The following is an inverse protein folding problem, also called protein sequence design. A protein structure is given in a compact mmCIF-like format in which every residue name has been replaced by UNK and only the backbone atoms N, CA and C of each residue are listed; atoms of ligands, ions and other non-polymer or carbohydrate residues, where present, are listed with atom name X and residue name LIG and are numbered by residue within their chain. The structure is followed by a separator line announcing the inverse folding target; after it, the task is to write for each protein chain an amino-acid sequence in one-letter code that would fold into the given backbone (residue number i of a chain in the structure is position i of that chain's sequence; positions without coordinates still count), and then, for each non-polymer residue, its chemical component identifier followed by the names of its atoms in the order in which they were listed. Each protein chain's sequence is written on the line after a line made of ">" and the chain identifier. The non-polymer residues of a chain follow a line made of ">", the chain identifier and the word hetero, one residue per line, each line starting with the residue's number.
data_IF_090059635674
#
_entry.id   IF_090059635674
#
_cell.length_a   1.000
_cell.length_b   1.000
_cell.length_c   1.000
_cell.angle_alpha   90.00
_cell.angle_beta   90.00
_cell.angle_gamma   90.00
#
_symmetry.space_group_name_H-M   'P 1'
#
loop_
_entity.id
_entity.type
_entity.pdbx_description
1 polymer ?
#
# COMPACT_ATOMS: atom_id res chain seq x y z
N UNK A 1 -28.53 22.22 20.13
CA UNK A 1 -29.59 21.46 19.72
C UNK A 1 -29.95 21.82 18.68
N UNK A 2 -29.79 21.49 17.60
CA UNK A 2 -30.71 21.54 16.13
C UNK A 2 -30.72 20.25 15.59
N UNK A 3 -31.90 19.87 15.76
CA UNK A 3 -32.22 18.41 14.58
C UNK A 3 -31.93 19.17 13.33
N UNK A 4 -31.16 19.00 12.24
CA UNK A 4 -31.47 19.93 10.85
C UNK A 4 -32.35 18.65 10.64
N UNK A 5 -33.39 18.91 9.69
CA UNK A 5 -34.66 18.14 9.45
C UNK A 5 -34.03 17.69 7.75
N UNK A 6 -33.96 16.46 7.92
CA UNK A 6 -33.81 15.60 7.23
C UNK A 6 -35.03 15.61 5.66
N UNK A 7 -34.75 16.79 4.31
CA UNK A 7 -35.52 17.12 3.76
C UNK A 7 -35.71 15.65 3.24
N UNK A 8 -37.08 15.61 3.05
CA UNK A 8 -37.35 14.19 2.02
C UNK A 8 -36.73 14.80 0.50
N UNK A 9 -35.63 13.78 -0.25
CA UNK A 9 -35.23 13.87 -1.15
C UNK A 9 -36.27 13.40 -2.35
N UNK A 10 -36.32 14.63 -3.02
CA UNK A 10 -37.31 14.69 -4.08
C UNK A 10 -36.54 13.73 -5.31
N UNK A 11 -37.25 12.44 -5.52
CA UNK A 11 -37.23 11.31 -6.21
C UNK A 11 -36.50 11.69 -7.41
N UNK A 12 -35.82 11.56 -7.87
CA UNK A 12 -35.24 12.30 -9.09
C UNK A 12 -35.13 10.61 -10.41
N UNK A 13 -35.58 11.17 -11.50
CA UNK A 13 -35.27 9.94 -12.90
C UNK A 13 -34.12 9.25 -12.30
N UNK A 14 -32.86 10.10 -12.07
CA UNK A 14 -31.62 9.12 -11.90
C UNK A 14 -31.60 8.29 -10.47
N UNK A 15 -32.19 8.72 -9.43
CA UNK A 15 -32.70 8.03 -7.76
C UNK A 15 -33.48 6.66 -8.40
N UNK A 16 -34.10 6.87 -9.37
CA UNK A 16 -34.93 5.28 -9.89
C UNK A 16 -34.35 4.52 -10.61
N UNK A 17 -33.48 4.69 -11.57
CA UNK A 17 -32.17 4.60 -12.52
C UNK A 17 -31.15 3.66 -11.83
N UNK A 18 -30.50 4.58 -10.59
CA UNK A 18 -29.75 3.63 -9.68
C UNK A 18 -30.51 2.78 -9.15
N UNK A 19 -31.10 2.73 -8.48
CA UNK A 19 -32.53 1.93 -7.67
C UNK A 19 -32.55 0.01 -8.67
N UNK A 20 -32.55 0.84 -9.83
CA UNK A 20 -33.00 -0.60 -10.72
C UNK A 20 -31.75 -0.91 -10.94
N UNK A 21 -30.62 -0.29 -11.64
CA UNK A 21 -29.18 -0.90 -11.64
C UNK A 21 -29.00 -1.60 -10.82
N UNK A 22 -28.98 -1.26 -9.55
CA UNK A 22 -28.19 -1.62 -8.13
C UNK A 22 -29.39 -2.93 -7.67
N UNK A 23 -30.56 -2.93 -8.47
CA UNK A 23 -31.24 -4.22 -8.00
C UNK A 23 -31.16 -5.32 -9.23
N UNK A 24 -30.64 -4.95 -10.56
CA UNK A 24 -30.45 -6.00 -11.44
C UNK A 24 -28.59 -6.17 -11.56
N UNK A 25 -28.04 -5.56 -10.72
CA UNK A 25 -26.72 -5.90 -10.67
C UNK A 25 -26.22 -6.92 -9.50
N UNK A 26 -26.92 -6.22 -8.15
CA UNK A 26 -26.41 -6.68 -6.61
C UNK A 26 -25.44 -5.41 -5.97
N UNK A 27 -25.11 -4.88 -6.84
CA UNK A 27 -24.26 -3.25 -6.27
C UNK A 27 -25.02 -2.37 -5.85
N UNK A 28 -24.87 -1.57 -4.76
CA UNK A 28 -25.35 -0.31 -4.06
C UNK A 28 -24.79 0.69 -5.28
N UNK A 29 -25.88 1.38 -5.81
CA UNK A 29 -25.51 2.87 -6.38
C UNK A 29 -25.79 3.52 -6.09
N UNK A 30 -25.01 4.64 -5.03
CA UNK A 30 -25.94 5.43 -4.18
C UNK A 30 -25.13 6.99 -4.47
N UNK A 31 -25.70 8.20 -4.30
CA UNK A 31 -25.36 9.59 -4.48
C UNK A 31 -23.86 9.87 -3.55
N UNK A 32 -23.12 10.03 -4.14
CA UNK A 32 -21.62 10.38 -3.23
C UNK A 32 -21.87 11.21 -2.14
N UNK A 33 -22.32 11.96 -1.87
CA UNK A 33 -23.15 12.65 -0.93
C UNK A 33 -23.89 12.25 0.29
N UNK A 34 -24.59 11.07 0.11
CA UNK A 34 -24.91 10.54 1.12
C UNK A 34 -24.22 9.12 1.68
N UNK A 35 -22.87 8.97 1.11
CA UNK A 35 -22.08 8.12 1.47
C UNK A 35 -21.15 8.58 3.26
N UNK A 36 -21.23 8.22 4.81
CA UNK A 36 -20.58 8.77 5.66
C UNK A 36 -18.92 9.14 4.85
N UNK A 37 -19.14 10.32 5.55
CA UNK A 37 -17.55 10.86 5.28
C UNK A 37 -16.50 10.00 6.19
N UNK A 38 -16.16 8.75 6.02
CA UNK A 38 -15.02 7.91 6.61
C UNK A 38 -13.97 8.92 6.58
N UNK A 39 -13.36 8.81 7.86
CA UNK A 39 -11.86 9.72 7.94
C UNK A 39 -11.02 8.40 7.15
N UNK A 40 -9.95 8.93 6.48
CA UNK A 40 -8.94 7.98 5.83
C UNK A 40 -8.12 7.68 7.30
N UNK A 41 -7.85 6.93 7.44
CA UNK A 41 -7.01 6.18 8.55
C UNK A 41 -5.26 6.65 7.89
N UNK A 42 -4.44 7.09 8.42
CA UNK A 42 -3.16 6.94 8.26
C UNK A 42 -2.27 6.71 8.92
N UNK A 43 -0.56 6.08 8.65
CA UNK A 43 0.20 6.08 9.31
C UNK A 43 1.48 7.36 9.00
N UNK A 44 1.86 8.25 9.97
CA UNK A 44 3.20 8.90 9.97
C UNK A 44 3.98 8.39 8.98
N UNK A 45 4.41 9.78 7.83
CA UNK A 45 5.89 8.97 7.02
C UNK A 45 6.87 9.32 7.72
N UNK A 46 6.91 9.53 9.14
CA UNK A 46 7.79 9.93 10.87
C UNK A 46 8.47 11.41 9.87
N UNK A 47 8.34 12.21 8.64
CA UNK A 47 8.37 13.79 8.35
C UNK A 47 7.16 14.55 8.36
N UNK A 48 6.97 15.46 9.31
CA UNK A 48 6.21 16.47 9.65
C UNK A 48 5.44 17.24 8.73
N UNK A 49 6.39 17.34 7.57
CA UNK A 49 6.11 18.22 6.32
C UNK A 49 6.01 17.02 5.04
N UNK A 50 6.22 16.29 5.45
CA UNK A 50 5.75 15.12 4.01
C UNK A 50 3.89 15.05 4.53
N UNK A 51 3.89 14.69 5.84
CA UNK A 51 2.83 14.62 6.55
C UNK A 51 1.91 15.80 6.18
N UNK A 52 1.70 16.85 6.48
CA UNK A 52 1.47 18.14 6.15
C UNK A 52 1.00 18.14 4.99
N UNK A 53 2.15 18.38 4.04
CA UNK A 53 2.01 17.77 2.74
C UNK A 53 1.06 17.37 1.56
N UNK A 54 0.72 15.79 1.98
CA UNK A 54 0.09 14.83 2.00
C UNK A 54 -1.59 14.94 2.56
N UNK A 55 -1.43 16.23 3.00
CA UNK A 55 -3.02 16.74 3.35
C UNK A 55 -4.36 15.49 4.41
N UNK A 56 -3.73 14.45 4.47
CA UNK A 56 -4.27 13.80 4.80
C UNK A 56 -3.74 13.77 6.35
N UNK A 57 -2.40 13.79 6.56
CA UNK A 57 -1.35 13.99 7.65
C UNK A 57 -0.75 12.23 8.02
N UNK A 58 0.10 11.65 6.35
CA UNK A 58 0.42 10.57 6.66
C UNK A 58 0.54 9.60 5.41
N UNK A 59 0.64 8.32 5.63
CA UNK A 59 0.36 7.70 4.37
C UNK A 59 -1.10 7.04 4.65
N UNK A 60 -1.82 7.06 3.54
CA UNK A 60 -2.97 6.64 3.73
C UNK A 60 -3.24 5.16 3.65
N UNK A 61 -3.53 4.68 4.89
CA UNK A 61 -4.24 2.92 5.10
C UNK A 61 -5.07 2.22 3.90
N UNK A 62 -4.46 0.76 3.68
CA UNK A 62 -5.35 0.18 2.74
C UNK A 62 -4.97 0.97 1.10
N UNK A 63 -3.56 1.36 1.12
CA UNK A 63 -3.62 1.99 0.03
C UNK A 63 -2.11 1.60 -0.88
N UNK A 64 -1.51 1.36 -1.84
CA UNK A 64 -0.35 1.66 -2.15
C UNK A 64 0.27 2.82 -2.87
N UNK A 65 1.69 3.03 -2.32
CA UNK A 65 2.31 4.22 -2.70
C UNK A 65 3.38 4.34 -3.48
N UNK A 66 3.49 5.01 -4.24
CA UNK A 66 5.04 5.03 -5.15
C UNK A 66 5.68 6.11 -4.43
N UNK A 67 6.99 5.64 -4.07
CA UNK A 67 8.13 6.33 -3.64
C UNK A 67 8.79 6.91 -4.37
N UNK A 68 9.50 7.56 -5.52
CA UNK A 68 10.32 7.46 -6.77
C UNK A 68 10.93 8.91 -6.29
N UNK A 69 12.57 8.31 -7.36
CA UNK A 69 13.69 9.45 -7.18
C UNK A 69 14.57 8.69 -7.17
N UNK A 70 15.75 9.84 -8.00
CA UNK A 70 17.06 9.04 -7.57
C UNK A 70 17.93 8.56 -7.23
N UNK A 71 18.81 7.92 -7.30
CA UNK A 71 19.79 6.97 -6.32
C UNK A 71 19.92 7.99 -5.38
N UNK A 72 20.65 7.89 -4.52
CA UNK A 72 20.62 8.72 -2.83
C UNK A 72 19.90 9.90 -2.72
N UNK A 73 18.89 10.19 -2.77
CA UNK A 73 18.00 10.81 -2.52
C UNK A 73 17.56 10.76 -1.39
N UNK A 74 17.56 9.60 -0.90
CA UNK A 74 17.06 9.50 0.90
C UNK A 74 15.92 8.68 0.66
N UNK A 75 15.45 8.03 -0.18
CA UNK A 75 13.96 7.02 -0.37
C UNK A 75 13.95 6.41 0.86
N UNK A 76 14.98 5.28 0.84
CA UNK A 76 15.20 4.06 1.62
C UNK A 76 15.67 4.59 2.87
N UNK A 77 15.78 6.45 3.33
CA UNK A 77 15.99 6.66 4.75
C UNK A 77 14.59 7.20 5.53
N UNK A 78 13.54 7.74 4.23
CA UNK A 78 12.33 8.15 4.62
C UNK A 78 11.56 7.08 5.10
N UNK A 79 11.91 5.68 3.75
CA UNK A 79 10.82 4.62 4.39
C UNK A 79 11.38 4.47 6.03
N UNK A 80 12.64 4.18 6.52
CA UNK A 80 13.16 3.70 7.68
C UNK A 80 11.87 4.54 8.52
N UNK A 81 12.08 6.17 9.02
CA UNK A 81 11.02 6.81 9.04
C UNK A 81 9.76 6.79 9.44
N UNK A 82 9.13 6.12 8.25
CA UNK A 82 8.09 5.26 8.36
C UNK A 82 8.00 4.26 9.06
N UNK A 83 8.65 3.29 9.19
CA UNK A 83 9.07 1.99 9.91
C UNK A 83 8.90 2.39 11.71
N UNK A 84 9.43 3.45 11.51
CA UNK A 84 9.67 3.43 13.29
C UNK A 84 8.20 4.59 13.73
N UNK A 85 7.76 5.37 12.61
CA UNK A 85 6.66 5.49 12.93
C UNK A 85 4.88 4.80 12.95
N UNK A 86 5.51 3.82 12.33
CA UNK A 86 4.21 2.42 12.24
C UNK A 86 4.36 1.60 13.56
N UNK A 87 5.88 1.45 13.96
CA UNK A 87 6.07 0.85 14.84
C UNK A 87 5.45 1.60 16.43
N UNK A 88 5.79 2.96 16.43
CA UNK A 88 5.23 3.60 17.33
C UNK A 88 3.76 3.67 17.47
N UNK A 89 2.86 3.26 16.41
CA UNK A 89 1.14 3.18 16.15
C UNK A 89 1.22 1.92 16.94
N UNK A 90 2.16 1.14 17.07
CA UNK A 90 1.53 -0.19 17.39
C UNK A 90 1.36 -1.29 16.14
N UNK A 91 1.78 -0.82 15.26
CA UNK A 91 1.68 -1.64 13.56
C UNK A 91 2.56 -2.49 13.32
N UNK A 92 2.60 -3.79 13.16
CA UNK A 92 3.41 -4.27 12.64
C UNK A 92 3.90 -4.44 11.02
N UNK A 93 5.10 -4.55 10.57
CA UNK A 93 5.80 -4.00 9.40
C UNK A 93 6.65 -5.42 8.79
N UNK A 94 6.36 -5.08 7.04
CA UNK A 94 7.45 -6.19 6.64
C UNK A 94 7.93 -5.53 5.60
N UNK A 95 9.22 -5.48 5.48
CA UNK A 95 10.45 -5.17 4.80
C UNK A 95 10.59 -6.24 3.31
N UNK A 96 10.42 -6.16 2.35
CA UNK A 96 10.75 -6.46 1.43
C UNK A 96 11.61 -6.03 0.84
N UNK A 97 13.02 -6.79 0.40
CA UNK A 97 14.74 -6.45 0.36
C UNK A 97 14.61 -6.81 -0.87
N UNK A 98 14.38 -6.25 -1.96
CA UNK A 98 14.62 -6.89 -3.18
C UNK A 98 15.83 -6.51 -3.54
N UNK A 99 16.56 -5.42 -3.16
CA UNK A 99 18.12 -5.12 -3.44
C UNK A 99 18.91 -5.50 -2.48
N UNK A 100 19.06 -6.74 -1.92
CA UNK A 100 19.65 -7.10 -0.54
C UNK A 100 20.95 -6.00 0.36
N UNK A 101 20.12 -4.78 0.11
CA UNK A 101 20.73 -3.44 0.40
C UNK A 101 20.35 -3.08 2.32
N UNK A 102 19.76 -3.54 3.28
CA UNK A 102 19.13 -2.95 3.69
C UNK A 102 20.24 -2.99 5.15
N UNK A 103 20.47 -1.93 5.75
CA UNK A 103 21.56 -1.55 6.69
C UNK A 103 20.75 -1.65 7.97
N UNK A 104 21.33 -2.54 8.66
CA UNK A 104 20.54 -3.30 9.86
C UNK A 104 20.89 -1.99 10.80
N UNK A 105 22.37 -1.98 10.92
CA UNK A 105 23.10 -0.75 11.91
C UNK A 105 22.69 0.43 11.76
N UNK A 106 22.09 1.02 10.61
CA UNK A 106 21.92 2.29 10.18
C UNK A 106 20.53 2.56 10.50
N UNK A 107 19.94 1.46 10.44
CA UNK A 107 18.15 1.51 10.62
C UNK A 107 18.01 1.22 12.17
N UNK A 108 18.44 0.47 12.98
CA UNK A 108 18.78 0.89 14.12
C UNK A 108 19.09 2.31 15.35
N UNK A 109 20.39 2.51 14.43
CA UNK A 109 20.90 3.87 14.76
C UNK A 109 19.89 4.99 14.62
N UNK A 110 19.08 5.38 13.32
CA UNK A 110 17.92 5.96 13.31
C UNK A 110 16.46 5.57 14.19
N UNK A 111 16.62 4.25 14.83
CA UNK A 111 15.57 3.79 16.06
C UNK A 111 14.77 3.09 15.52
N UNK A 112 14.82 2.28 14.18
CA UNK A 112 13.63 1.37 13.85
C UNK A 112 14.08 0.03 14.86
N UNK A 113 13.27 -0.59 15.48
CA UNK A 113 12.51 -1.60 16.56
C UNK A 113 13.18 -3.21 15.41
N UNK A 114 14.21 -3.50 15.49
CA UNK A 114 15.06 -4.20 14.32
C UNK A 114 14.41 -5.60 15.00
N UNK A 115 14.11 -5.89 15.81
CA UNK A 115 13.49 -7.01 16.60
C UNK A 115 12.14 -7.16 16.27
N UNK A 116 11.78 -6.70 15.91
CA UNK A 116 10.06 -6.42 15.41
C UNK A 116 9.97 -6.32 13.75
N UNK A 117 11.05 -5.98 13.28
CA UNK A 117 10.87 -5.52 12.03
C UNK A 117 10.82 -7.22 10.94
N UNK A 118 10.21 -7.82 10.60
CA UNK A 118 10.29 -8.63 9.12
C UNK A 118 10.65 -8.35 8.45
N UNK A 119 11.67 -9.24 7.91
CA UNK A 119 12.76 -8.94 6.74
C UNK A 119 12.27 -10.21 5.55
N UNK A 120 11.89 -10.12 4.40
CA UNK A 120 12.16 -11.08 3.37
C UNK A 120 13.05 -10.78 2.11
N UNK A 121 14.11 -11.39 1.54
CA UNK A 121 14.89 -11.00 0.75
C UNK A 121 14.51 -11.88 -0.65
N UNK A 122 13.19 -12.16 -1.67
CA UNK A 122 13.30 -12.80 -2.95
C UNK A 122 14.18 -12.33 -3.25
N UNK A 123 13.97 -13.90 -4.21
CA UNK A 123 14.90 -14.15 -5.22
C UNK A 123 14.52 -13.43 -6.91
N UNK A 124 12.95 -13.80 -6.86
CA UNK A 124 12.84 -13.53 -7.69
C UNK A 124 11.43 -12.50 -7.67
N UNK A 125 11.36 -11.58 -8.50
CA UNK A 125 9.84 -10.38 -8.97
C UNK A 125 8.74 -11.23 -8.55
N UNK A 126 8.39 -12.75 -8.97
CA UNK A 126 7.17 -13.47 -8.83
C UNK A 126 6.98 -13.50 -7.20
N UNK A 127 7.95 -14.21 -6.76
CA UNK A 127 7.95 -14.16 -4.95
C UNK A 127 8.04 -12.62 -4.38
N UNK A 128 8.69 -11.77 -4.74
CA UNK A 128 8.19 -10.48 -4.24
C UNK A 128 6.71 -10.61 -3.75
N UNK A 129 6.39 -10.35 -5.15
CA UNK A 129 4.88 -9.68 -5.10
C UNK A 129 3.82 -10.68 -4.97
N UNK A 130 4.48 -12.01 -5.11
CA UNK A 130 3.29 -13.00 -4.70
C UNK A 130 3.22 -13.00 -2.48
N UNK A 131 4.52 -12.72 -2.04
CA UNK A 131 4.77 -12.58 -0.62
C UNK A 131 4.48 -11.09 -0.13
N UNK A 132 4.15 -9.87 -0.99
CA UNK A 132 3.01 -8.84 -0.40
C UNK A 132 1.57 -9.32 -0.45
N UNK A 133 0.99 -10.02 -1.38
CA UNK A 133 -0.10 -10.59 -1.68
C UNK A 133 -0.41 -11.30 -0.62
N UNK A 134 0.33 -12.44 -0.21
CA UNK A 134 0.02 -13.22 1.00
C UNK A 134 0.02 -12.88 2.26
N UNK A 135 1.11 -11.91 2.80
CA UNK A 135 1.36 -11.31 3.88
C UNK A 135 -0.49 -10.17 3.92
N UNK A 136 -1.09 -9.56 2.82
CA UNK A 136 -2.13 -8.43 2.72
C UNK A 136 -3.31 -9.73 3.20
N UNK A 137 -3.42 -10.99 2.44
CA UNK A 137 -4.64 -11.87 2.58
C UNK A 137 -4.39 -12.82 4.01
N UNK A 138 -3.03 -12.98 4.31
CA UNK A 138 -3.03 -13.54 5.92
C UNK A 138 -3.60 -12.13 6.95
N UNK A 139 -3.48 -11.04 7.01
CA UNK A 139 -3.56 -10.10 7.65
C UNK A 139 -5.01 -9.61 7.81
N UNK A 140 -5.74 -10.22 6.38
CA UNK A 140 -6.67 -9.84 6.25
C UNK A 140 -7.80 -11.04 7.15
N UNK A 141 -7.06 -11.91 6.93
CA UNK A 141 -7.90 -13.55 8.04
C UNK A 141 -7.90 -13.35 9.37
N UNK A 142 -6.32 -12.78 9.56
CA UNK A 142 -6.21 -12.72 11.13
C UNK A 142 -7.12 -11.34 11.68
N UNK A 143 -7.32 -10.19 10.88
CA UNK A 143 -8.12 -9.30 11.35
C UNK A 143 -9.33 -9.56 11.85
N UNK A 144 -10.04 -10.56 10.59
CA UNK A 144 -11.72 -11.16 10.73
C UNK A 144 -11.69 -11.70 12.00
N UNK A 145 -10.83 -12.70 12.13
CA UNK A 145 -10.39 -13.70 13.24
C UNK A 145 -10.40 -12.86 14.37
N UNK A 146 -9.88 -11.78 15.04
CA UNK A 146 -9.76 -10.71 15.66
C UNK A 146 -11.14 -9.81 16.07
N UNK A 147 -11.68 -9.69 14.89
CA UNK A 147 -12.79 -9.12 14.99
C UNK A 147 -14.53 -10.07 15.45
N UNK A 148 -14.23 -11.26 14.77
CA UNK A 148 -15.06 -12.40 15.29
C UNK A 148 -14.99 -12.58 16.85
N UNK A 149 -13.86 -12.41 17.73
CA UNK A 149 -13.11 -12.35 18.68
C UNK A 149 -14.35 -11.96 20.04
N UNK A 150 -13.76 -10.84 19.45
CA UNK A 150 -14.31 -9.34 19.94
C UNK A 150 -15.73 -9.13 20.19
N UNK A 151 -16.32 -10.03 19.05
CA UNK A 151 -17.67 -10.07 19.21
C UNK A 151 -18.76 -10.90 20.09
N UNK A 152 -17.55 -12.00 19.91
CA UNK A 152 -18.45 -13.37 21.20
C UNK A 152 -18.20 -12.79 22.53
N UNK A 153 -16.75 -12.18 22.57
CA UNK A 153 -16.52 -11.57 23.91
C UNK A 153 -17.69 -10.43 24.14
N UNK A 154 -17.83 -9.41 23.28
CA UNK A 154 -18.66 -8.42 23.39
C UNK A 154 -17.43 -7.15 23.77
N UNK A 155 -16.55 -7.37 23.79
CA UNK A 155 -15.18 -6.27 23.43
C UNK A 155 -14.87 -5.75 22.45
N UNK A 156 -14.14 -4.33 22.58
CA UNK A 156 -13.64 -3.75 21.34
C UNK A 156 -12.54 -4.77 20.86
N UNK A 157 -12.40 -4.62 19.34
CA UNK A 157 -11.53 -5.44 18.82
C UNK A 157 -10.10 -4.76 19.03
N UNK A 158 -8.75 -5.65 19.26
CA UNK A 158 -7.79 -5.27 19.48
C UNK A 158 -6.81 -5.73 18.41
N UNK A 159 -6.38 -4.48 17.56
CA UNK A 159 -5.22 -5.05 16.60
C UNK A 159 -4.25 -4.11 16.63
N UNK A 160 -3.66 -4.19 18.18
CA UNK A 160 -2.28 -4.04 18.13
C UNK A 160 -1.22 -5.41 17.40
N UNK A 161 -0.09 -5.01 16.93
CA UNK A 161 1.00 -5.38 16.34
C UNK A 161 0.29 -5.83 15.13
N UNK A 162 -1.07 -6.09 14.48
CA UNK A 162 -1.26 -5.87 13.49
C UNK A 162 -0.55 -5.53 12.06
N UNK A 163 -0.06 -6.28 10.97
CA UNK A 163 0.27 -5.85 9.58
C UNK A 163 -0.41 -4.47 9.56
N UNK A 164 0.56 -3.43 9.25
CA UNK A 164 -0.30 -1.72 9.16
C UNK A 164 0.79 -1.32 7.73
N UNK A 165 2.02 -1.99 7.35
CA UNK A 165 3.07 -1.49 6.52
C UNK A 165 4.40 -2.87 6.02
N UNK A 166 3.30 -2.24 4.65
CA UNK A 166 4.87 -3.27 3.66
C UNK A 166 5.48 -2.11 2.75
N UNK A 167 6.60 -2.76 3.22
CA UNK A 167 7.91 -2.00 2.29
C UNK A 167 8.32 -2.69 1.25
N UNK A 168 8.20 -2.60 -0.23
CA UNK A 168 9.17 -3.62 -1.15
C UNK A 168 10.36 -2.41 -1.44
N UNK A 169 11.41 -2.63 -1.47
CA UNK A 169 12.30 -1.92 -1.73
C UNK A 169 13.11 -2.81 -2.66
N UNK A 170 13.84 -2.40 -4.13
CA UNK A 170 12.77 -1.88 -4.95
C UNK A 170 12.80 -2.54 -5.81
N UNK A 171 11.24 -1.51 -6.76
CA UNK A 171 10.63 -2.33 -7.77
C UNK A 171 11.45 -2.22 -8.91
N UNK A 172 12.48 -1.71 -8.82
CA UNK A 172 13.59 -1.44 -9.66
C UNK A 172 14.68 -2.76 -10.17
N UNK A 173 14.66 -3.25 -8.68
CA UNK A 173 15.52 -4.59 -8.44
C UNK A 173 14.80 -5.83 -9.05
N UNK A 174 13.31 -5.68 -9.43
CA UNK A 174 12.52 -7.09 -9.23
C UNK A 174 12.62 -7.72 -10.27
N UNK A 175 13.58 -9.11 -10.45
CA UNK A 175 14.03 -9.54 -11.78
C UNK A 175 12.84 -10.65 -12.36
N UNK A 176 12.42 -10.79 -13.24
CA UNK A 176 11.62 -12.16 -13.24
C UNK A 176 12.44 -13.14 -13.30
N UNK A 177 11.32 -14.51 -12.87
CA UNK A 177 12.07 -15.33 -12.75
C UNK A 177 12.72 -15.95 -14.20
N UNK A 178 11.95 -16.08 -15.28
CA UNK A 178 12.43 -16.51 -16.99
C UNK A 178 13.22 -15.14 -17.36
N UNK A 179 13.88 -14.43 -16.64
CA UNK A 179 15.19 -13.51 -17.03
C UNK A 179 16.26 -14.10 -16.25
N UNK A 180 16.49 -14.82 -14.97
CA UNK A 180 17.51 -15.03 -14.28
C UNK A 180 17.62 -16.81 -14.24
N UNK A 181 16.53 -17.35 -15.63
CA UNK A 181 16.56 -18.75 -16.02
C UNK A 181 16.87 -18.70 -17.66
N UNK A 182 17.05 -17.47 -18.13
CA UNK A 182 17.22 -17.45 -19.82
C UNK A 182 18.69 -16.99 -20.09
N UNK A 183 19.05 -17.46 -21.04
CA UNK A 183 20.48 -16.67 -21.48
C UNK A 183 20.42 -14.94 -21.42
N UNK A 184 21.39 -14.56 -21.73
CA UNK A 184 21.78 -13.02 -21.22
C UNK A 184 21.47 -12.36 -22.79
N UNK A 185 20.79 -13.02 -23.33
CA UNK A 185 20.14 -12.13 -24.67
C UNK A 185 18.86 -11.74 -24.42
N UNK A 186 18.42 -12.59 -24.29
CA UNK A 186 16.67 -12.56 -24.24
C UNK A 186 16.19 -10.96 -23.51
N UNK A 187 15.43 -10.14 -24.27
CA UNK A 187 14.73 -9.02 -24.53
C UNK A 187 13.62 -9.27 -23.65
N UNK A 188 13.61 -9.20 -22.23
CA UNK A 188 12.66 -9.49 -21.15
C UNK A 188 11.58 -8.26 -20.75
N UNK A 189 12.40 -6.63 -21.65
CA UNK A 189 11.79 -5.31 -21.09
C UNK A 189 10.07 -5.47 -20.93
N UNK A 190 9.52 -5.79 -21.53
CA UNK A 190 7.50 -5.97 -21.79
C UNK A 190 7.25 -6.89 -19.97
N UNK A 191 8.20 -8.56 -19.73
CA UNK A 191 7.45 -8.83 -19.01
C UNK A 191 7.59 -7.89 -17.94
N UNK A 192 8.79 -7.84 -17.26
CA UNK A 192 8.44 -6.86 -15.86
C UNK A 192 7.11 -5.95 -15.47
N UNK A 193 7.20 -4.92 -16.65
CA UNK A 193 5.58 -3.99 -16.95
C UNK A 193 4.09 -4.79 -17.01
N UNK A 194 4.22 -5.83 -17.40
CA UNK A 194 3.20 -7.20 -17.69
C UNK A 194 2.97 -7.56 -16.36
N UNK A 195 3.95 -7.80 -15.64
CA UNK A 195 3.93 -8.63 -14.46
C UNK A 195 3.51 -7.70 -13.31
N UNK A 196 4.00 -6.03 -13.25
CA UNK A 196 3.79 -4.93 -12.52
C UNK A 196 2.27 -4.99 -12.64
N UNK A 197 1.57 -5.03 -13.22
CA UNK A 197 0.55 -5.15 -14.05
C UNK A 197 -0.68 -5.90 -13.53
N UNK A 198 -0.38 -6.66 -13.38
CA UNK A 198 -1.30 -7.87 -12.67
C UNK A 198 -0.69 -7.93 -11.58
N UNK A 199 0.31 -7.82 -10.82
CA UNK A 199 0.29 -7.46 -9.51
C UNK A 199 -0.46 -6.17 -9.05
N UNK A 200 -0.15 -5.14 -9.33
CA UNK A 200 -1.12 -3.99 -8.85
C UNK A 200 -2.94 -4.26 -8.69
N UNK A 201 -3.41 -5.33 -10.39
CA UNK A 201 -4.88 -5.57 -9.72
C UNK A 201 -4.87 -6.54 -8.87
N UNK A 202 -3.86 -7.29 -8.26
CA UNK A 202 -4.07 -8.08 -6.97
C UNK A 202 -4.15 -7.52 -5.94
N UNK A 203 -2.66 -6.26 -5.54
CA UNK A 203 -2.41 -6.09 -4.58
C UNK A 203 -3.63 -5.15 -4.02
N UNK A 204 -4.17 -4.31 -5.09
CA UNK A 204 -4.82 -2.80 -4.41
C UNK A 204 -6.01 -3.72 -4.25
N UNK A 205 -6.87 -4.71 -3.94
CA UNK A 205 -8.08 -4.57 -3.37
C UNK A 205 -7.09 -5.87 -1.79
N UNK A 206 -6.31 -6.35 -2.34
CA UNK A 206 -5.79 -7.22 -1.01
C UNK A 206 -5.39 -5.81 0.31
N UNK A 207 -4.86 -5.39 -0.06
CA UNK A 207 -3.99 -3.91 0.69
C UNK A 207 -5.50 -2.98 1.36
N UNK A 208 -6.61 -2.72 0.27
CA UNK A 208 -7.22 -2.23 0.82
C UNK A 208 -8.35 -2.76 1.85
N UNK A 209 -8.37 -4.27 1.44
CA UNK A 209 -9.43 -4.97 2.62
C UNK A 209 -8.88 -5.40 4.16
N UNK A 210 -7.31 -5.62 3.31
CA UNK A 210 -6.38 -5.60 4.97
C UNK A 210 -6.09 -4.03 5.48
N UNK A 211 -6.46 -2.98 4.99
CA UNK A 211 -6.67 -2.00 5.60
C UNK A 211 -4.90 -1.55 6.02
N UNK A 212 -3.64 -2.42 5.15
CA UNK A 212 -2.35 -2.01 4.69
C UNK A 212 -1.90 -1.11 3.64
N UNK A 213 -1.05 -0.45 4.70
CA UNK A 213 -0.34 0.38 3.28
C UNK A 213 0.91 -0.13 2.74
N UNK A 214 1.34 -0.36 1.63
CA UNK A 214 2.42 -0.98 0.75
C UNK A 214 3.08 0.40 -0.12
N UNK A 215 4.52 0.12 0.77
CA UNK A 215 5.29 1.60 -0.01
C UNK A 215 6.34 0.95 -1.33
N UNK A 216 6.02 1.15 -2.15
CA UNK A 216 6.83 0.68 -3.64
C UNK A 216 8.20 1.71 -3.71
N UNK A 217 9.27 1.12 -3.66
CA UNK A 217 10.09 2.08 -3.57
C UNK A 217 10.73 2.19 -5.21
N UNK A 218 11.03 2.72 -5.78
CA UNK A 218 11.13 2.78 -7.48
C UNK A 218 12.34 3.68 -7.85
N UNK A 219 13.47 3.88 -8.63
CA UNK A 219 14.12 4.51 -9.15
C UNK A 219 13.86 5.16 -9.92
N UNK A 220 14.48 6.56 -10.46
CA UNK A 220 14.14 7.05 -11.31
C UNK A 220 15.39 7.21 -12.39
N UNK A 221 15.28 7.10 -13.72
CA UNK A 221 16.31 7.22 -14.33
C UNK A 221 16.30 7.99 -15.93
N UNK A 222 17.75 9.07 -16.27
CA UNK A 222 17.21 9.87 -17.54
C UNK A 222 16.85 9.01 -18.92
N UNK A 223 16.07 9.66 -19.51
CA UNK A 223 15.95 8.59 -20.95
C UNK A 223 17.37 9.43 -22.01
N UNK A 224 18.02 8.33 -21.93
CA UNK A 224 18.53 8.33 -23.65
C UNK A 224 17.97 9.23 -24.48
N UNK A 225 18.26 10.44 -25.02
CA UNK A 225 17.40 11.11 -25.97
C UNK A 225 15.61 11.18 -26.46
N UNK A 226 15.75 11.91 -24.62
CA UNK A 226 14.41 12.70 -24.57
C UNK A 226 14.22 13.63 -25.12
N UNK A 227 13.44 13.44 -26.61
CA UNK A 227 13.30 14.68 -27.49
C UNK A 227 11.93 15.60 -26.86
N UNK A 228 11.03 15.36 -27.40
CA UNK A 228 9.80 16.11 -26.55
C UNK A 228 9.28 15.50 -25.30
N UNK A 229 9.01 15.66 -24.42
CA UNK A 229 8.61 15.26 -22.84
C UNK A 229 9.66 15.40 -21.98
N UNK A 230 9.35 14.61 -20.85
CA UNK A 230 9.77 14.64 -19.38
C UNK A 230 11.59 13.77 -19.47
N UNK A 231 12.34 14.41 -19.07
CA UNK A 231 13.73 13.26 -18.99
C UNK A 231 13.50 12.05 -18.53
N UNK A 232 12.62 12.51 -17.45
CA UNK A 232 12.92 11.04 -16.38
C UNK A 232 11.31 9.82 -16.97
N UNK A 233 12.64 8.87 -16.45
CA UNK A 233 11.19 7.40 -16.31
C UNK A 233 11.61 6.92 -15.14
N UNK A 234 10.52 6.30 -14.74
CA UNK A 234 10.53 4.99 -13.65
C UNK A 234 10.37 3.72 -13.96
#
# INVERSE_FOLDING_TARGET
>A
MSKATKAAATETVMSRIAARASKDSGNNIQRLGDRPLEAVEVTSTGSLSLDAGLGVGGWPRGRIVELYGQEATGKTTLVLHSIIAAQKAGLGVAFIDAEHALDTKYARHLGVNVDDLYVAQPMTAEEALDLVCNLCDSSLIERREIEARAKDEKTAPDFTGMLGLIILDSVAALVPKAELEGEMGDAHVALVARMMGKAMRKMTPSAHHANVTIICINQQRMKINAGHGSPWTT
#
